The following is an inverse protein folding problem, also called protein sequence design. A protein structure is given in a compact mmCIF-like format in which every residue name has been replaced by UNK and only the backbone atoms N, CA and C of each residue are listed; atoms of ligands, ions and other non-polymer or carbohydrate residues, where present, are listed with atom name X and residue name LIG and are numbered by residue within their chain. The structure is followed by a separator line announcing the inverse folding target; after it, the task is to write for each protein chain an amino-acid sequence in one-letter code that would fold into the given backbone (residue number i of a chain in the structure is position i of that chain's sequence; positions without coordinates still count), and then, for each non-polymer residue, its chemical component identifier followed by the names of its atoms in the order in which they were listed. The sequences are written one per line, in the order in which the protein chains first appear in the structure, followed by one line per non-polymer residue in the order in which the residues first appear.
data_IF_593850504012
#
_entry.id   IF_593850504012
#
_cell.length_a   1.000
_cell.length_b   1.000
_cell.length_c   1.000
_cell.angle_alpha   90.00
_cell.angle_beta   90.00
_cell.angle_gamma   90.00
#
_symmetry.space_group_name_H-M   'P 1'
#
loop_
_entity.id
_entity.type
_entity.pdbx_description
1 polymer ?
#
# COMPACT_ATOMS: atom_id res chain seq x y z
N UNK A 1 14.33 6.94 1.98
CA UNK A 1 14.13 5.60 2.20
C UNK A 1 13.16 4.75 1.24
N UNK A 2 13.91 3.63 0.76
CA UNK A 2 12.69 3.14 -0.17
C UNK A 2 11.76 2.64 0.33
N UNK A 3 10.32 3.37 0.05
CA UNK A 3 9.37 2.69 0.91
C UNK A 3 8.78 1.21 1.21
N UNK A 4 8.86 0.46 1.86
CA UNK A 4 9.12 -0.76 1.83
C UNK A 4 7.45 -0.97 2.57
N UNK A 5 6.55 -1.38 1.42
CA UNK A 5 5.19 -1.61 1.20
C UNK A 5 4.76 -3.00 1.77
N UNK A 6 3.93 -3.42 2.47
CA UNK A 6 3.15 -4.68 2.67
C UNK A 6 1.92 -4.46 2.06
N UNK A 7 1.64 -5.65 1.27
CA UNK A 7 0.30 -5.90 0.30
C UNK A 7 0.11 -6.85 0.91
N UNK A 8 -1.14 -7.01 1.43
CA UNK A 8 -1.64 -8.36 2.36
C UNK A 8 -3.28 -8.23 1.21
N UNK A 9 -3.84 -10.21 0.86
CA UNK A 9 -5.20 -10.00 0.39
C UNK A 9 -5.11 -11.10 2.04
N UNK A 10 -6.35 -11.00 1.99
CA UNK A 10 -7.65 -11.36 2.97
C UNK A 10 -7.97 -13.09 2.84
N UNK A 11 -7.44 -13.84 3.97
CA UNK A 11 -8.73 -14.93 3.85
C UNK A 11 -8.33 -16.19 4.97
N UNK A 12 -8.65 -17.37 4.63
CA UNK A 12 -8.42 -18.21 5.60
C UNK A 12 -6.61 -18.67 5.53
N UNK A 13 -6.07 -18.66 4.04
CA UNK A 13 -4.54 -18.48 3.29
C UNK A 13 -4.33 -16.87 3.13
N UNK A 14 -3.59 -16.43 3.36
CA UNK A 14 -3.11 -14.95 3.03
C UNK A 14 -2.01 -14.76 1.96
N UNK A 15 -2.62 -13.83 1.20
CA UNK A 15 -1.67 -13.40 0.46
C UNK A 15 -0.73 -12.19 0.55
N UNK A 16 0.40 -12.03 0.81
CA UNK A 16 1.49 -11.18 0.93
C UNK A 16 2.75 -10.76 -0.29
N UNK A 17 3.07 -9.43 -0.05
CA UNK A 17 3.94 -9.21 -0.81
C UNK A 17 4.50 -8.06 -0.52
N UNK A 18 5.81 -8.13 -0.34
CA UNK A 18 6.96 -6.53 0.02
C UNK A 18 7.69 -6.48 -1.68
N UNK A 19 7.86 -7.33 -1.99
CA UNK A 19 8.44 -6.65 -3.62
C UNK A 19 8.34 -8.29 -4.50
N UNK A 20 7.55 -8.11 -5.46
CA UNK A 20 7.18 -9.24 -6.28
C UNK A 20 8.56 -9.71 -7.16
N UNK A 21 9.66 -9.27 -7.54
CA UNK A 21 10.91 -9.12 -8.16
C UNK A 21 12.12 -9.70 -7.60
N UNK A 22 11.78 -9.99 -6.07
CA UNK A 22 12.50 -10.09 -5.05
C UNK A 22 12.13 -11.64 -4.94
N UNK A 23 13.37 -12.67 -4.77
CA UNK A 23 12.72 -14.33 -4.61
C UNK A 23 12.62 -14.60 -3.16
N UNK A 24 11.05 -14.67 -2.78
CA UNK A 24 11.37 -14.90 -1.08
C UNK A 24 10.56 -13.75 -0.38
N UNK A 25 10.36 -12.63 -1.24
CA UNK A 25 9.76 -11.16 -0.67
C UNK A 25 8.00 -11.33 -0.68
N UNK A 26 7.85 -12.15 -1.63
CA UNK A 26 6.09 -12.68 -1.77
C UNK A 26 5.71 -14.04 -1.47
N UNK A 27 4.13 -14.14 -1.41
CA UNK A 27 4.11 -15.20 -1.50
C UNK A 27 2.50 -15.58 -0.73
N UNK A 28 1.77 -16.82 0.14
CA UNK A 28 0.74 -16.99 0.38
C UNK A 28 1.36 -17.57 1.98
N UNK A 29 0.30 -17.35 2.85
CA UNK A 29 0.58 -18.07 4.18
C UNK A 29 -0.65 -18.66 5.31
N UNK A 30 -0.46 -19.68 5.19
CA UNK A 30 -2.22 -20.29 6.07
C UNK A 30 -1.55 -20.33 7.47
N UNK A 31 -2.32 -19.70 8.14
CA UNK A 31 -2.58 -19.24 9.66
C UNK A 31 -3.55 -20.50 10.40
N UNK A 32 -2.63 -21.54 10.77
CA UNK A 32 -3.11 -22.51 11.16
C UNK A 32 -3.80 -22.17 12.41
N UNK A 33 -5.41 -22.51 12.69
CA UNK A 33 -6.06 -21.54 13.98
C UNK A 33 -7.16 -23.15 14.44
N UNK A 34 -7.12 -23.63 15.81
CA UNK A 34 -8.24 -24.40 16.07
C UNK A 34 -9.72 -23.73 16.25
N UNK A 35 -9.89 -22.36 16.12
CA UNK A 35 -10.99 -21.45 16.46
C UNK A 35 -10.69 -20.22 15.94
N UNK A 36 -11.85 -19.71 15.74
CA UNK A 36 -11.73 -17.87 15.35
C UNK A 36 -10.38 -17.09 15.91
N UNK A 37 -11.26 -17.11 17.12
CA UNK A 37 -10.18 -16.26 18.27
C UNK A 37 -8.68 -16.68 18.17
N UNK A 38 -8.33 -17.76 17.86
CA UNK A 38 -6.71 -18.08 17.39
C UNK A 38 -6.71 -17.84 16.48
N UNK A 39 -7.22 -18.01 15.29
CA UNK A 39 -7.15 -17.41 13.82
C UNK A 39 -6.61 -16.12 14.01
N UNK A 40 -7.48 -15.31 14.85
CA UNK A 40 -7.20 -13.92 15.05
C UNK A 40 -5.54 -13.39 15.68
N UNK A 41 -5.71 -13.69 16.55
CA UNK A 41 -4.46 -13.82 16.94
C UNK A 41 -3.38 -14.42 16.72
N UNK A 42 -3.21 -15.08 15.49
CA UNK A 42 -2.14 -15.77 14.83
C UNK A 42 -1.59 -14.85 13.67
N UNK A 43 -2.94 -14.12 13.02
CA UNK A 43 -2.91 -13.27 12.46
C UNK A 43 -1.98 -11.50 12.78
N UNK A 44 -2.73 -11.36 14.20
CA UNK A 44 -2.35 -10.12 14.79
C UNK A 44 -0.52 -10.73 15.13
N UNK A 45 -0.22 -11.71 15.48
CA UNK A 45 1.70 -11.87 15.41
C UNK A 45 2.16 -11.94 14.39
N UNK A 46 1.85 -12.32 13.17
CA UNK A 46 2.25 -12.29 11.84
C UNK A 46 2.28 -10.54 11.64
N UNK A 47 1.10 -9.99 11.41
CA UNK A 47 1.48 -8.84 10.99
C UNK A 47 2.33 -7.93 12.19
N UNK A 48 2.03 -8.22 13.22
CA UNK A 48 3.52 -7.54 14.38
C UNK A 48 5.10 -7.93 13.89
N UNK A 49 5.23 -9.21 13.60
CA UNK A 49 6.33 -9.39 13.42
C UNK A 49 7.08 -8.42 11.63
N UNK A 50 5.92 -8.32 11.03
CA UNK A 50 6.00 -7.93 9.75
C UNK A 50 6.08 -5.99 10.47
N UNK A 51 5.50 -5.85 11.26
CA UNK A 51 5.90 -4.06 11.81
C UNK A 51 7.01 -3.84 12.04
N UNK A 52 7.93 -4.54 12.69
CA UNK A 52 9.64 -4.97 13.86
C UNK A 52 10.07 -5.04 12.06
N UNK A 53 9.78 -5.04 10.92
CA UNK A 53 10.93 -5.15 9.97
C UNK A 53 10.85 -3.81 9.18
N UNK A 54 10.42 -3.10 9.86
CA UNK A 54 10.10 -1.49 9.55
C UNK A 54 9.70 -1.04 8.42
N UNK A 55 8.31 -1.33 8.01
CA UNK A 55 7.32 -1.07 7.01
C UNK A 55 6.97 0.16 7.08
N UNK A 56 6.59 0.83 6.36
CA UNK A 56 6.05 2.56 5.89
C UNK A 56 4.75 2.55 5.57
N UNK A 57 4.03 1.79 4.63
CA UNK A 57 2.77 1.48 4.45
C UNK A 57 2.28 0.06 4.52
N UNK A 58 0.92 -0.22 4.26
CA UNK A 58 0.13 -1.20 4.33
C UNK A 58 -0.91 -1.01 2.93
N UNK A 59 -1.08 -1.99 2.05
CA UNK A 59 -1.91 -1.77 0.75
C UNK A 59 -2.81 -3.40 1.52
N UNK A 60 -4.05 -3.16 1.27
CA UNK A 60 -5.06 -4.11 1.20
C UNK A 60 -6.33 -4.31 0.36
N UNK A 61 -7.03 -5.21 -0.23
CA UNK A 61 -8.15 -5.01 -1.07
C UNK A 61 -9.34 -5.33 0.59
N UNK A 62 -10.32 -4.35 -0.27
CA UNK A 62 -11.69 -4.39 0.49
C UNK A 62 -12.89 -4.91 -0.19
N UNK A 63 -13.62 -5.86 0.53
CA UNK A 63 -14.64 -6.82 -0.18
C UNK A 63 -16.21 -5.47 -0.47
N UNK A 64 -16.85 -5.73 -1.73
CA UNK A 64 -17.79 -4.72 -2.28
C UNK A 64 -19.08 -5.57 -1.78
N UNK A 65 -19.75 -5.00 -0.94
CA UNK A 65 -21.09 -5.63 -0.40
C UNK A 65 -21.44 -6.62 0.48
N UNK A 66 -21.78 -6.36 1.64
CA UNK A 66 -21.79 -7.46 2.96
C UNK A 66 -23.09 -8.25 2.31
N UNK A 67 -22.58 -9.68 1.54
CA UNK A 67 -23.52 -10.20 1.32
C UNK A 67 -23.39 -11.43 2.16
N UNK A 68 -22.63 -11.72 2.58
CA UNK A 68 -22.37 -12.79 3.54
C UNK A 68 -22.11 -12.73 5.22
N UNK A 69 -22.60 -12.54 6.01
CA UNK A 69 -22.33 -12.53 7.08
C UNK A 69 -20.93 -13.13 8.18
N UNK A 70 -20.89 -14.01 7.12
CA UNK A 70 -19.35 -15.24 7.48
C UNK A 70 -18.39 -14.71 6.98
N UNK A 71 -18.23 -13.92 6.17
CA UNK A 71 -16.91 -13.37 5.35
C UNK A 71 -16.87 -11.88 5.84
N UNK A 72 -17.37 -11.30 6.74
CA UNK A 72 -17.85 -9.62 7.07
C UNK A 72 -16.87 -9.77 8.75
N UNK A 73 -17.36 -10.46 9.31
CA UNK A 73 -16.73 -10.63 10.40
C UNK A 73 -15.11 -10.89 10.72
N UNK A 74 -14.58 -11.99 10.17
CA UNK A 74 -13.28 -12.13 9.55
C UNK A 74 -12.72 -11.04 9.07
N UNK A 75 -13.14 -10.72 8.28
CA UNK A 75 -12.53 -9.08 7.00
C UNK A 75 -12.58 -8.23 8.44
N UNK A 76 -13.50 -7.83 8.74
CA UNK A 76 -13.88 -6.56 10.22
C UNK A 76 -12.39 -6.49 11.10
N UNK A 77 -12.38 -8.40 11.19
CA UNK A 77 -11.17 -8.09 12.72
C UNK A 77 -10.01 -7.78 11.81
N UNK A 78 -9.40 -8.39 10.73
CA UNK A 78 -8.19 -8.15 9.75
C UNK A 78 -7.90 -6.93 9.91
N UNK A 79 -8.75 -6.20 9.47
CA UNK A 79 -9.07 -4.51 8.92
C UNK A 79 -8.83 -3.92 10.08
N UNK A 80 -9.67 -3.66 11.32
CA UNK A 80 -9.10 -3.63 12.61
C UNK A 80 -7.26 -3.46 13.45
N UNK A 81 -7.08 -4.45 12.79
CA UNK A 81 -5.99 -4.61 13.35
C UNK A 81 -4.78 -4.10 12.49
N UNK A 82 -5.16 -4.20 10.96
CA UNK A 82 -4.20 -3.57 10.28
C UNK A 82 -4.56 -1.97 10.64
N UNK A 83 -5.05 -1.18 11.16
CA UNK A 83 -5.72 -0.11 10.94
C UNK A 83 -5.14 0.29 12.28
N UNK A 84 -5.47 -0.23 13.68
CA UNK A 84 -4.72 -0.44 15.06
C UNK A 84 -3.24 -0.69 14.81
N UNK A 85 -2.37 -1.71 14.34
CA UNK A 85 -1.31 -1.36 14.43
C UNK A 85 -0.42 -0.41 13.52
N UNK A 86 -0.94 0.01 12.19
CA UNK A 86 -0.31 1.53 11.42
C UNK A 86 -0.29 2.70 12.09
N UNK A 87 -1.40 2.86 13.21
CA UNK A 87 -2.00 3.75 14.33
C UNK A 87 -0.51 3.68 15.15
N UNK A 88 -0.45 2.17 15.78
CA UNK A 88 0.84 2.06 16.77
C UNK A 88 2.15 2.26 16.71
N UNK A 89 2.49 2.24 14.63
CA UNK A 89 3.97 2.11 14.24
C UNK A 89 4.03 3.65 13.56
N UNK A 90 3.14 4.30 13.10
CA UNK A 90 2.77 5.42 12.60
C UNK A 90 3.48 4.77 11.30
N UNK A 91 2.71 4.23 10.52
CA UNK A 91 2.99 3.55 9.15
C UNK A 91 1.37 3.82 8.30
N UNK A 92 1.61 4.54 7.18
CA UNK A 92 0.33 4.85 6.25
C UNK A 92 -0.10 3.31 5.80
N UNK A 93 -1.55 3.62 5.09
CA UNK A 93 -2.26 2.60 4.70
C UNK A 93 -2.86 2.62 3.65
N UNK A 94 -3.53 2.39 2.56
CA UNK A 94 -4.52 2.41 1.70
C UNK A 94 -5.25 0.99 0.90
N UNK A 95 -6.37 0.82 0.62
CA UNK A 95 -7.31 -0.17 0.17
C UNK A 95 -7.43 0.14 -1.09
N UNK A 96 -7.69 -0.67 -1.92
CA UNK A 96 -8.22 -0.80 -3.10
C UNK A 96 -10.01 -1.94 -3.21
N UNK A 97 -10.18 -1.61 -4.10
CA UNK A 97 -11.48 -2.77 -4.05
C UNK A 97 -11.23 -3.49 -5.44
N UNK A 98 -12.06 -4.66 -5.42
CA UNK A 98 -12.26 -5.78 -6.20
C UNK A 98 -12.01 -5.34 -7.81
N UNK A 99 -13.11 -4.58 -8.43
CA UNK A 99 -13.20 -4.32 -9.51
C UNK A 99 -12.46 -3.07 -10.41
N UNK A 100 -11.48 -2.41 -8.98
CA UNK A 100 -10.50 -1.12 -9.24
C UNK A 100 -9.11 -2.11 -9.54
N UNK A 101 -9.00 -3.07 -8.80
CA UNK A 101 -7.79 -3.83 -8.98
C UNK A 101 -7.67 -4.58 -10.15
N UNK A 102 -8.68 -5.34 -10.33
CA UNK A 102 -8.92 -6.15 -11.79
C UNK A 102 -8.83 -4.89 -12.74
N UNK A 103 -9.32 -4.01 -12.87
CA UNK A 103 -9.41 -2.88 -13.98
C UNK A 103 -7.76 -2.18 -14.23
N UNK A 104 -7.29 -2.44 -13.14
CA UNK A 104 -5.77 -1.62 -12.96
C UNK A 104 -4.62 -2.67 -13.39
N UNK A 105 -5.00 -4.02 -12.96
CA UNK A 105 -4.15 -4.97 -13.43
C UNK A 105 -4.23 -5.00 -14.66
N UNK A 106 -5.35 -5.85 -14.96
CA UNK A 106 -5.89 -6.09 -16.65
C UNK A 106 -6.17 -5.11 -17.91
N UNK A 107 -6.75 -4.34 -17.32
CA UNK A 107 -7.65 -3.14 -18.08
C UNK A 107 -8.83 -3.29 -18.26
N UNK A 108 -9.64 -4.17 -16.92
CA UNK A 108 -11.02 -4.86 -17.33
C UNK A 108 -11.74 -5.25 -15.41
N UNK A 109 -12.19 -4.49 -15.31
CA UNK A 109 -13.08 -4.48 -13.66
C UNK A 109 -13.84 -6.17 -13.66
N UNK A 110 -14.03 -6.69 -14.51
CA UNK A 110 -14.81 -7.95 -14.78
C UNK A 110 -14.01 -9.58 -15.24
N UNK A 111 -12.80 -8.96 -15.22
CA UNK A 111 -11.66 -10.05 -15.23
C UNK A 111 -11.44 -10.87 -14.40
N UNK A 112 -11.68 -12.48 -14.78
CA UNK A 112 -11.20 -13.62 -13.87
C UNK A 112 -9.75 -13.72 -13.08
N UNK A 113 -10.00 -14.55 -12.42
CA UNK A 113 -8.85 -15.37 -11.73
C UNK A 113 -7.69 -15.70 -13.11
N UNK A 114 -7.79 -16.27 -13.98
CA UNK A 114 -7.02 -16.32 -15.09
C UNK A 114 -6.50 -15.36 -15.65
N UNK A 115 -7.56 -14.20 -15.57
CA UNK A 115 -7.14 -13.27 -16.68
C UNK A 115 -5.81 -12.70 -16.08
N UNK A 116 -6.00 -12.60 -14.55
CA UNK A 116 -5.17 -11.88 -13.32
C UNK A 116 -4.25 -12.80 -13.45
N UNK A 117 -3.75 -13.86 -12.98
CA UNK A 117 -2.69 -14.62 -13.37
C UNK A 117 -1.58 -14.77 -14.58
N UNK A 118 -2.38 -14.52 -15.67
CA UNK A 118 -1.74 -14.59 -17.01
C UNK A 118 -1.09 -12.87 -17.22
N UNK A 119 -2.20 -11.88 -16.41
CA UNK A 119 -1.37 -10.82 -16.37
C UNK A 119 -0.25 -10.37 -15.61
N UNK A 120 -0.53 -10.76 -14.38
CA UNK A 120 1.09 -10.86 -13.68
C UNK A 120 1.90 -11.78 -13.88
N UNK A 121 2.05 -12.98 -14.86
CA UNK A 121 3.14 -13.62 -15.28
C UNK A 121 3.50 -12.67 -16.37
N UNK A 122 2.77 -12.05 -17.21
CA UNK A 122 3.11 -10.85 -18.33
C UNK A 122 4.04 -10.24 -17.38
N UNK A 123 3.87 -9.30 -16.12
CA UNK A 123 4.25 -8.31 -15.85
C UNK A 123 5.76 -8.58 -15.30
N UNK A 124 5.34 -9.63 -14.56
CA UNK A 124 6.78 -10.06 -13.64
C UNK A 124 6.73 -11.86 -14.42
N UNK A 125 7.63 -12.37 -15.13
CA UNK A 125 7.82 -13.37 -16.19
C UNK A 125 8.53 -14.06 -14.95
N UNK A 126 9.55 -13.74 -14.45
CA UNK A 126 9.84 -15.02 -13.01
C UNK A 126 9.62 -15.22 -11.77
N UNK A 127 8.19 -14.69 -11.54
CA UNK A 127 7.86 -14.85 -11.08
C UNK A 127 6.63 -16.16 -10.91
N UNK A 128 7.09 -16.88 -9.74
CA UNK A 128 6.33 -18.38 -9.55
C UNK A 128 5.15 -17.98 -8.77
N UNK A 129 4.39 -18.06 -8.78
CA UNK A 129 3.05 -17.60 -8.04
C UNK A 129 2.80 -18.90 -7.58
N UNK A 130 1.78 -18.90 -6.18
CA UNK A 130 2.04 -20.04 -5.68
C UNK A 130 0.47 -20.67 -5.54
N UNK A 131 -0.92 -19.58 -5.12
CA UNK A 131 -1.76 -19.86 -5.45
C UNK A 131 -2.47 -17.96 -5.78
N UNK A 132 -4.00 -18.31 -5.88
CA UNK A 132 -4.87 -17.10 -6.21
C UNK A 132 -4.37 -15.69 -5.32
N UNK A 133 -4.27 -16.37 -4.03
CA UNK A 133 -4.01 -15.17 -3.05
C UNK A 133 -2.81 -15.02 -3.20
N UNK A 134 -1.57 -15.40 -3.73
CA UNK A 134 -0.25 -14.94 -3.99
C UNK A 134 -0.28 -14.15 -5.23
N UNK A 135 -1.53 -14.06 -6.12
CA UNK A 135 -1.70 -13.34 -7.70
C UNK A 135 -2.13 -12.04 -7.13
N UNK A 136 -3.10 -12.22 -6.01
CA UNK A 136 -4.06 -11.16 -5.39
C UNK A 136 -2.90 -9.92 -4.86
N UNK A 137 -2.10 -10.92 -4.06
CA UNK A 137 -1.23 -9.42 -3.07
C UNK A 137 -0.52 -8.97 -4.10
N UNK A 138 0.31 -9.49 -4.56
CA UNK A 138 1.27 -9.24 -6.11
C UNK A 138 0.70 -7.51 -6.62
N UNK A 139 -0.56 -8.31 -7.30
CA UNK A 139 -1.61 -7.22 -7.85
C UNK A 139 -2.01 -6.02 -6.41
N UNK A 140 -2.43 -6.52 -5.57
CA UNK A 140 -2.48 -4.87 -4.75
C UNK A 140 -1.26 -4.34 -4.23
N UNK A 141 -0.02 -5.12 -4.34
CA UNK A 141 1.18 -4.33 -3.91
C UNK A 141 1.58 -3.60 -5.41
N UNK A 142 1.52 -3.70 -6.58
CA UNK A 142 1.59 -3.08 -8.12
C UNK A 142 0.73 -2.22 -7.79
N UNK A 143 -0.70 -1.66 -8.08
CA UNK A 143 -1.44 -0.61 -7.37
C UNK A 143 -1.28 0.16 -6.07
N UNK A 144 -0.59 -0.65 -4.90
CA UNK A 144 -0.25 0.10 -3.92
C UNK A 144 0.91 1.11 -3.95
N UNK A 145 2.08 0.26 -4.58
CA UNK A 145 3.12 0.64 -4.78
C UNK A 145 2.80 2.40 -5.93
N UNK A 146 2.55 1.77 -6.93
CA UNK A 146 1.95 2.82 -8.35
C UNK A 146 1.29 4.17 -7.09
N UNK A 147 0.38 4.08 -6.79
CA UNK A 147 0.00 5.01 -5.91
C UNK A 147 0.78 5.66 -4.97
N UNK A 148 2.02 5.27 -4.50
CA UNK A 148 2.62 5.56 -3.17
C UNK A 148 3.49 6.86 -3.83
N UNK A 149 4.31 6.33 -5.42
CA UNK A 149 5.16 6.54 -5.71
C UNK A 149 4.35 7.84 -6.40
N UNK A 150 3.15 8.38 -7.06
CA UNK A 150 2.32 9.28 -7.48
C UNK A 150 2.51 10.34 -5.93
N UNK A 151 1.57 9.76 -4.89
CA UNK A 151 1.63 10.60 -4.09
C UNK A 151 3.12 11.26 -3.43
N UNK A 152 4.01 10.58 -3.49
CA UNK A 152 5.19 11.68 -3.02
C UNK A 152 6.14 12.31 -4.11
N UNK A 153 5.54 12.01 -5.68
CA UNK A 153 5.61 13.22 -6.71
C UNK A 153 4.78 14.33 -6.27
N UNK A 154 3.83 14.32 -6.43
CA UNK A 154 3.11 15.81 -5.66
C UNK A 154 3.63 16.46 -4.88
N UNK A 155 4.09 15.51 -3.48
CA UNK A 155 4.22 15.89 -2.22
C UNK A 155 5.88 16.74 -3.01
N UNK A 156 7.26 16.26 -3.74
CA UNK A 156 7.61 16.95 -4.34
C UNK A 156 7.57 18.30 -4.85
N UNK A 157 6.60 17.99 -5.92
CA UNK A 157 6.44 19.12 -6.45
C UNK A 157 5.74 20.25 -5.59
N UNK A 158 5.25 19.69 -5.03
CA UNK A 158 4.62 21.09 -3.90
C UNK A 158 5.83 21.99 -2.79
N UNK A 159 6.29 20.90 -2.36
CA UNK A 159 7.72 21.54 -1.87
C UNK A 159 8.45 21.85 -2.63
N UNK A 160 8.89 21.87 -3.99
CA UNK A 160 9.72 23.01 -4.39
C UNK A 160 8.96 23.67 -5.26
N UNK A 161 7.65 24.26 -5.13
CA UNK A 161 7.00 25.43 -5.03
C UNK A 161 7.14 26.36 -4.53
N UNK A 162 6.82 25.92 -3.15
CA UNK A 162 6.72 26.42 -1.71
C UNK A 162 8.02 27.01 -1.29
N UNK A 163 9.37 26.32 -1.88
CA UNK A 163 10.45 26.74 -1.87
C UNK A 163 10.99 28.00 -2.70
N UNK A 164 10.54 27.45 -4.11
CA UNK A 164 10.46 28.97 -4.94
C UNK A 164 9.81 30.22 -4.60
N UNK A 165 8.58 30.16 -3.97
CA UNK A 165 7.63 30.93 -3.87
C UNK A 165 8.52 32.20 -2.24
N UNK A 166 8.83 31.11 -1.39
CA UNK A 166 10.15 31.95 -0.30
C UNK A 166 11.47 32.53 -0.75
N UNK A 167 11.99 31.78 -1.74
CA UNK A 167 13.18 32.41 -2.31
C UNK A 167 12.74 33.75 -3.13
N UNK A 168 11.42 34.00 -3.84
CA UNK A 168 11.57 35.05 -4.53
C UNK A 168 10.17 36.27 -3.16
N UNK A 169 10.25 35.81 -2.21
CA UNK A 169 9.41 36.68 -1.10
C UNK A 169 10.66 36.94 -0.87
N UNK A 170 11.50 36.44 -0.39
CA UNK A 170 13.22 36.81 0.40
C UNK A 170 13.77 37.80 -0.48
N UNK A 171 14.09 37.68 -1.71
CA UNK A 171 14.75 38.41 -3.14
C UNK A 171 13.82 39.68 -3.30
N UNK A 172 12.87 39.48 -2.90
CA UNK A 172 11.65 40.90 -3.00
C UNK A 172 12.09 41.67 -1.79
N UNK A 173 11.94 41.40 -0.75
CA UNK A 173 12.14 41.95 0.91
C UNK A 173 13.74 42.46 0.87
N UNK A 174 14.61 41.58 -0.02
CA UNK A 174 16.05 42.03 0.09
C UNK A 174 16.20 43.37 -1.18
N UNK A 175 15.67 43.54 -2.07
CA UNK A 175 15.57 44.49 -2.88
C UNK A 175 14.84 45.84 -2.64
N UNK A 176 13.95 45.66 -1.56
CA UNK A 176 12.59 46.71 -1.32
C UNK A 176 13.90 47.44 0.28
N UNK A 177 15.15 46.35 0.68
CA UNK A 177 15.33 46.84 1.93
C UNK A 177 16.89 47.51 1.30
N UNK A 178 17.22 46.98 0.29
CA UNK A 178 18.29 48.24 -0.71
C UNK A 178 18.14 49.81 -1.06
N UNK A 179 16.55 49.49 -1.53
CA UNK A 179 15.93 50.48 -2.22
C UNK A 179 15.54 51.69 -1.21
N UNK A 180 15.43 51.48 0.29
CA UNK A 180 15.25 51.87 0.93
C UNK A 180 16.36 52.79 1.61
N UNK A 181 17.29 51.87 1.81
CA UNK A 181 18.81 52.53 2.09
C UNK A 181 19.34 53.61 1.65
N UNK A 182 19.14 53.32 0.03
CA UNK A 182 19.78 54.18 -1.09
C UNK A 182 18.68 55.52 -1.24
N UNK A 183 17.37 55.66 -0.27
CA UNK A 183 16.72 57.16 -0.16
C UNK A 183 17.02 57.70 0.83
N UNK A 184 17.93 57.22 1.83
CA UNK A 184 18.51 57.61 3.19
C UNK A 184 19.64 58.67 3.11
N UNK A 185 20.12 59.19 2.25
CA UNK A 185 21.93 59.20 1.65
C UNK A 185 21.37 60.40 -0.09
#
# INVERSE_FOLDING_TARGET
MSERLLAIDFGRTFGWCYDPYVKGMSGSIYLESDNEGHRYLQFHRWLQMQFNQGLNHVSYERPIGYHQPITIKPFAFYECTVLMMCACYNVSFSCTYPSTLKAYTTGSGKADKKDMIKTIQRIIPDLELMDDNHCDAVAIWLWGNDNEAQADEVKRIKDLKEKKAADRNKKSAEKKAAKNQKKLF
#
